data_IF_830322943103
#
_entry.id   IF_830322943103
#
_cell.length_a   1.000
_cell.length_b   1.000
_cell.length_c   1.000
_cell.angle_alpha   90.00
_cell.angle_beta   90.00
_cell.angle_gamma   90.00
#
_symmetry.space_group_name_H-M   'P 1'
#
loop_
_entity.id
_entity.type
_entity.pdbx_description
1 polymer ?
#
# COMPACT_ATOMS: atom_id res chain seq x y z
N UNK A 1 -21.69 3.36 11.85
CA UNK A 1 -21.66 2.84 10.69
C UNK A 1 -20.47 2.07 10.40
N UNK A 2 -21.41 0.63 9.73
CA UNK A 2 -20.21 -0.42 9.60
C UNK A 2 -19.25 -0.02 8.20
N UNK A 3 -17.62 0.15 8.46
CA UNK A 3 -16.90 0.75 7.56
C UNK A 3 -17.53 0.01 6.51
N UNK A 4 -17.21 -1.35 6.26
CA UNK A 4 -17.50 -2.34 4.72
C UNK A 4 -18.66 -1.04 4.22
N UNK A 5 -19.75 -0.24 4.70
CA UNK A 5 -20.46 0.10 4.03
C UNK A 5 -20.42 1.64 3.01
N UNK A 6 -18.88 2.21 3.72
CA UNK A 6 -18.79 3.45 3.19
C UNK A 6 -17.14 3.50 2.98
N UNK A 7 -16.38 2.34 3.30
CA UNK A 7 -14.84 2.10 2.26
C UNK A 7 -14.75 0.66 2.24
N UNK A 8 -15.68 -0.19 1.10
CA UNK A 8 -15.61 -1.17 1.25
C UNK A 8 -13.80 -1.97 0.71
N UNK A 9 -13.56 -0.98 0.33
CA UNK A 9 -11.64 -1.63 -0.05
C UNK A 9 -11.13 -1.93 1.46
N UNK A 10 -11.00 -0.44 2.16
CA UNK A 10 -10.80 -0.31 3.24
C UNK A 10 -11.09 -1.49 4.35
N UNK A 11 -12.43 -1.89 4.06
CA UNK A 11 -13.08 -3.15 5.11
C UNK A 11 -12.83 -4.44 4.53
N UNK A 12 -12.90 -4.51 3.41
CA UNK A 12 -12.10 -5.89 3.02
C UNK A 12 -10.68 -6.15 3.24
N UNK A 13 -10.48 -5.08 3.21
CA UNK A 13 -8.49 -5.61 4.11
C UNK A 13 -8.75 -5.30 5.47
N UNK A 14 -9.26 -4.59 6.39
CA UNK A 14 -9.35 -4.67 7.57
C UNK A 14 -9.94 -5.89 8.36
N UNK A 15 -10.63 -6.97 7.53
CA UNK A 15 -11.02 -8.07 7.69
C UNK A 15 -10.41 -9.45 6.51
N UNK A 16 -9.25 -8.86 6.60
CA UNK A 16 -8.46 -10.13 5.41
C UNK A 16 -9.55 -10.96 4.80
N UNK A 17 -10.16 -10.52 3.70
CA UNK A 17 -11.02 -11.06 2.98
C UNK A 17 -10.20 -11.10 1.26
N UNK A 18 -9.85 -11.24 1.39
CA UNK A 18 -8.80 -11.49 -0.02
C UNK A 18 -9.61 -11.99 -0.87
N UNK A 19 -10.60 -12.73 -1.52
CA UNK A 19 -11.46 -13.00 -2.66
C UNK A 19 -12.36 -11.10 -2.89
N UNK A 20 -12.44 -10.74 -1.72
CA UNK A 20 -13.60 -9.54 -1.75
C UNK A 20 -12.59 -8.64 -2.29
N UNK A 21 -11.47 -8.28 -1.54
CA UNK A 21 -10.17 -7.40 -2.02
C UNK A 21 -10.21 -7.61 -3.87
N UNK A 22 -9.84 -9.08 -3.81
CA UNK A 22 -9.98 -9.39 -5.05
C UNK A 22 -10.90 -8.70 -6.26
N UNK A 23 -12.42 -9.19 -5.70
CA UNK A 23 -13.43 -8.76 -6.87
C UNK A 23 -13.68 -6.98 -6.85
N UNK A 24 -13.11 -6.61 -5.63
CA UNK A 24 -13.31 -4.70 -5.74
C UNK A 24 -12.14 -4.10 -6.57
N UNK A 25 -11.11 -5.04 -6.41
CA UNK A 25 -9.75 -4.14 -7.33
C UNK A 25 -10.02 -4.50 -8.66
N UNK A 26 -10.57 -5.54 -9.16
CA UNK A 26 -10.80 -6.06 -10.81
C UNK A 26 -11.92 -4.81 -11.39
N UNK A 27 -12.75 -4.33 -10.70
CA UNK A 27 -13.73 -3.35 -10.92
C UNK A 27 -13.17 -2.03 -10.45
N UNK A 28 -11.77 -1.69 -10.11
CA UNK A 28 -11.60 -0.29 -9.79
C UNK A 28 -12.13 0.61 -7.91
N UNK A 29 -12.60 -0.17 -7.56
CA UNK A 29 -13.40 -0.28 -5.93
C UNK A 29 -12.53 0.25 -5.12
N UNK A 30 -12.34 1.21 -4.87
CA UNK A 30 -12.22 1.81 -3.55
C UNK A 30 -10.46 1.85 -3.45
N UNK A 31 -9.55 1.94 -4.30
CA UNK A 31 -7.97 1.31 -4.42
C UNK A 31 -7.79 2.04 -3.20
N UNK A 32 -8.00 4.06 -3.72
CA UNK A 32 -7.38 5.13 -2.67
C UNK A 32 -8.29 5.42 -1.65
N UNK A 33 -9.18 4.49 -0.97
CA UNK A 33 -9.52 5.14 0.17
C UNK A 33 -8.73 5.24 1.13
N UNK A 34 -9.22 6.02 2.58
CA UNK A 34 -8.23 6.98 3.46
C UNK A 34 -9.24 6.57 4.49
N UNK A 35 -8.12 5.73 5.26
CA UNK A 35 -8.72 5.65 6.60
C UNK A 35 -9.03 7.31 7.39
N UNK A 36 -10.45 7.50 7.85
CA UNK A 36 -10.08 8.94 8.64
C UNK A 36 -9.40 9.52 9.87
N UNK A 37 -8.95 8.20 10.63
CA UNK A 37 -7.97 8.61 11.13
C UNK A 37 -6.28 8.50 11.07
N UNK A 38 -5.99 8.08 10.37
CA UNK A 38 -4.67 8.17 9.85
C UNK A 38 -4.34 8.49 8.03
N UNK A 39 -4.85 8.65 7.82
CA UNK A 39 -4.84 8.57 6.03
C UNK A 39 -4.61 7.26 5.58
N UNK A 40 -4.24 6.52 6.05
CA UNK A 40 -3.62 5.54 5.26
C UNK A 40 -4.66 4.38 4.64
N UNK A 41 -4.24 4.33 3.25
CA UNK A 41 -4.88 3.55 2.18
C UNK A 41 -5.25 1.67 2.47
N UNK A 42 -5.64 1.28 1.76
CA UNK A 42 -6.17 0.00 1.56
C UNK A 42 -4.63 -0.83 1.93
N UNK A 43 -3.97 -0.68 0.73
CA UNK A 43 -2.38 -1.12 0.37
C UNK A 43 -1.71 -0.99 1.92
N UNK A 44 -1.44 0.51 2.51
CA UNK A 44 -0.52 0.61 3.72
C UNK A 44 -1.37 -0.10 4.17
N UNK A 45 -2.50 -0.36 4.88
CA UNK A 45 -3.60 -1.05 6.03
C UNK A 45 -3.10 -2.75 5.65
N UNK A 46 -3.03 -3.08 4.17
CA UNK A 46 -2.55 -4.93 4.38
C UNK A 46 -1.34 -4.91 4.32
N UNK A 47 -0.25 -3.42 4.48
CA UNK A 47 0.95 -3.43 4.62
C UNK A 47 1.65 -3.76 5.79
N UNK A 48 0.99 -3.10 6.79
CA UNK A 48 0.61 -2.95 8.60
C UNK A 48 0.36 -3.99 8.71
N UNK A 49 -0.39 -5.42 8.05
CA UNK A 49 -0.72 -6.15 9.01
C UNK A 49 -0.37 -7.65 8.36
N UNK A 50 1.15 -7.29 7.27
CA UNK A 50 1.46 -8.31 6.44
C UNK A 50 0.46 -9.05 5.65
N UNK A 51 -0.19 -8.66 4.90
CA UNK A 51 -1.28 -9.40 4.13
C UNK A 51 -0.38 -9.07 2.47
N UNK A 52 0.65 -9.73 2.35
CA UNK A 52 1.42 -8.88 0.72
C UNK A 52 1.11 -9.87 -0.15
N UNK A 53 0.16 -11.03 -0.09
CA UNK A 53 -1.10 -11.39 -1.44
C UNK A 53 -1.63 -10.01 -1.91
N UNK A 54 -2.83 -9.22 -0.76
CA UNK A 54 -3.17 -8.48 -1.02
C UNK A 54 -2.46 -6.65 -1.62
N UNK A 55 -1.50 -7.03 -1.07
CA UNK A 55 -0.78 -5.74 -1.61
C UNK A 55 -0.28 -5.88 -3.06
N UNK A 56 0.24 -7.09 -3.15
CA UNK A 56 0.38 -7.28 -4.61
C UNK A 56 -0.75 -7.25 -5.47
N UNK A 57 -2.00 -8.17 -5.41
CA UNK A 57 -3.47 -7.90 -5.83
C UNK A 57 -3.33 -6.37 -6.24
N UNK A 58 -3.31 -5.17 -4.93
CA UNK A 58 -3.60 -3.60 -4.75
C UNK A 58 -2.78 -3.15 -6.15
N UNK A 59 -1.48 -3.68 -6.42
CA UNK A 59 -0.43 -3.24 -6.80
C UNK A 59 -1.11 -3.80 -7.94
N UNK A 60 -1.25 -4.80 -8.71
CA UNK A 60 -1.67 -5.42 -9.77
C UNK A 60 -2.95 -4.24 -10.48
N UNK A 61 -3.98 -3.94 -9.59
CA UNK A 61 -5.01 -3.27 -9.94
C UNK A 61 -4.71 -1.61 -10.09
N UNK A 62 -3.78 -1.32 -9.99
CA UNK A 62 -3.12 0.31 -10.44
C UNK A 62 -3.62 1.11 -8.95
N UNK A 63 -3.40 0.69 -7.82
CA UNK A 63 -3.16 1.57 -6.80
C UNK A 63 -2.30 2.33 -6.38
N UNK A 64 -2.06 3.43 -5.95
CA UNK A 64 -1.01 4.34 -6.03
C UNK A 64 -0.01 3.97 -5.02
N UNK A 65 1.52 3.47 -5.75
CA UNK A 65 2.52 2.87 -4.84
C UNK A 65 2.96 3.87 -4.28
N UNK A 66 2.91 5.00 -4.57
CA UNK A 66 3.47 6.53 -3.30
C UNK A 66 2.54 7.34 -2.93
N UNK A 67 1.32 6.62 -2.61
CA UNK A 67 0.47 6.86 -1.28
C UNK A 67 1.23 6.78 0.01
N UNK A 68 1.08 7.84 0.66
CA UNK A 68 1.08 7.71 2.21
C UNK A 68 0.41 8.16 3.32
N UNK A 69 0.68 7.82 4.44
CA UNK A 69 -0.54 8.11 5.62
C UNK A 69 -0.18 9.88 6.09
N UNK A 70 -0.95 9.57 6.93
CA UNK A 70 -0.54 11.63 7.82
C UNK A 70 1.15 11.74 8.52
N UNK A 71 1.40 10.34 8.71
CA UNK A 71 2.87 10.29 9.06
C UNK A 71 4.13 10.11 8.14
N UNK A 72 4.31 9.68 6.67
CA UNK A 72 4.69 9.89 5.85
C UNK A 72 4.95 8.41 5.72
N UNK A 73 4.40 7.20 5.90
CA UNK A 73 4.25 5.93 6.53
C UNK A 73 3.76 5.52 4.92
N UNK A 74 4.70 4.77 3.82
CA UNK A 74 4.50 4.21 2.62
C UNK A 74 4.44 2.60 2.94
N UNK A 75 4.10 1.61 1.82
CA UNK A 75 3.95 0.62 1.86
C UNK A 75 5.51 0.11 1.46
N UNK A 76 6.30 0.56 0.53
CA UNK A 76 7.49 0.13 0.67
C UNK A 76 8.38 0.48 2.06
N UNK A 77 7.77 1.24 2.75
CA UNK A 77 8.66 1.06 4.52
C UNK A 77 8.77 -0.05 5.03
N UNK A 78 7.12 -0.50 4.68
CA UNK A 78 7.05 -1.76 5.50
C UNK A 78 7.51 -3.34 5.10
N UNK A 79 7.94 -2.98 3.56
CA UNK A 79 8.56 -4.07 2.75
C UNK A 79 9.84 -4.34 4.41
N UNK A 80 10.67 -3.48 4.66
CA UNK A 80 11.42 -4.12 5.46
C UNK A 80 11.17 -4.16 6.64
N UNK A 81 10.23 -3.77 7.71
CA UNK A 81 10.22 -3.42 8.96
C UNK A 81 9.11 -5.29 9.19
N UNK A 82 8.58 -5.53 8.23
CA UNK A 82 7.86 -6.56 8.20
C UNK A 82 8.59 -7.63 8.75
N UNK A 83 7.74 -8.25 9.82
CA UNK A 83 8.21 -9.65 10.71
C UNK A 83 7.78 -11.24 10.30
N UNK A 84 7.36 -11.10 9.41
CA UNK A 84 6.95 -12.41 8.99
C UNK A 84 8.31 -13.33 8.43
N UNK A 85 7.73 -14.89 8.79
CA UNK A 85 8.48 -15.89 8.47
C UNK A 85 9.05 -15.60 7.26
N UNK A 86 10.81 -15.28 6.84
CA UNK A 86 11.39 -15.73 5.61
C UNK A 86 11.57 -17.13 4.72
N UNK A 87 10.88 -17.16 3.39
CA UNK A 87 10.60 -18.43 2.57
C UNK A 87 9.47 -18.32 3.09
N UNK A 88 8.33 -18.17 3.63
CA UNK A 88 6.95 -18.34 3.73
C UNK A 88 6.54 -17.70 2.30
N UNK A 89 4.96 -18.16 1.84
CA UNK A 89 4.26 -17.14 1.08
C UNK A 89 3.81 -16.19 0.80
N UNK A 90 3.63 -15.62 2.26
CA UNK A 90 3.82 -14.21 2.69
C UNK A 90 4.92 -13.80 2.08
N UNK A 91 6.42 -14.01 2.94
CA UNK A 91 7.60 -13.77 2.12
C UNK A 91 7.91 -13.60 0.29
N UNK A 92 7.62 -14.99 0.04
CA UNK A 92 7.38 -14.56 -1.70
C UNK A 92 6.76 -13.39 -2.00
N UNK A 93 5.33 -13.48 -1.44
CA UNK A 93 4.48 -11.94 -2.36
C UNK A 93 5.43 -10.85 -1.65
N UNK A 94 5.67 -10.74 -0.63
CA UNK A 94 6.82 -9.46 0.08
C UNK A 94 7.84 -9.49 -0.96
N UNK A 95 8.17 -10.37 -1.63
CA UNK A 95 9.25 -10.14 -2.78
C UNK A 95 8.98 -9.79 -3.81
N UNK A 96 7.78 -10.30 -4.48
CA UNK A 96 7.29 -9.74 -5.62
C UNK A 96 7.14 -8.39 -5.42
N UNK A 97 6.27 -7.94 -4.60
CA UNK A 97 5.90 -6.31 -4.40
C UNK A 97 7.27 -5.53 -4.14
N UNK A 98 8.54 -6.06 -3.82
CA UNK A 98 9.37 -4.93 -3.77
C UNK A 98 9.82 -4.98 -5.15
N UNK A 99 10.13 -5.97 -5.78
CA UNK A 99 10.23 -6.08 -7.13
C UNK A 99 9.33 -5.36 -7.98
N UNK A 100 8.13 -5.45 -8.11
CA UNK A 100 7.19 -4.64 -8.89
C UNK A 100 7.07 -3.09 -8.42
N UNK A 101 7.39 -2.70 -7.18
CA UNK A 101 7.93 -1.37 -6.71
C UNK A 101 9.35 -1.04 -7.59
N UNK A 102 9.89 -1.31 -7.42
CA UNK A 102 11.65 -1.16 -8.12
C UNK A 102 11.46 -1.09 -9.48
N UNK A 103 10.43 -1.87 -10.54
CA UNK A 103 10.37 -1.51 -11.39
C UNK A 103 9.14 -0.36 -12.16
N UNK A 104 8.41 -0.11 -11.09
CA UNK A 104 8.02 1.55 -11.36
C UNK A 104 8.63 2.62 -10.76
N UNK A 105 9.88 2.29 -10.49
CA UNK A 105 11.10 3.50 -9.82
C UNK A 105 10.84 3.45 -8.88
N UNK A 106 10.03 3.22 -7.81
CA UNK A 106 9.76 3.37 -6.64
C UNK A 106 11.85 3.33 -5.84
N UNK A 107 12.23 4.18 -5.28
CA UNK A 107 13.79 4.10 -4.45
C UNK A 107 13.91 2.94 -3.32
N UNK A 108 15.27 2.50 -3.46
CA UNK A 108 15.00 1.33 -3.11
C UNK A 108 16.69 1.80 -1.89
N UNK A 109 17.08 1.77 -0.49
CA UNK A 109 15.85 1.75 0.76
C UNK A 109 14.43 3.23 0.61
N UNK A 110 13.88 3.19 0.83
CA UNK A 110 12.50 3.58 0.88
C UNK A 110 12.92 4.97 1.87
N UNK A 111 12.65 6.34 0.87
CA UNK A 111 12.49 6.96 1.80
C UNK A 111 11.97 6.97 3.54
N UNK A 112 12.87 7.42 4.28
CA UNK A 112 12.67 8.01 6.03
C UNK A 112 10.93 8.83 5.78
N UNK A 113 10.09 8.79 6.86
CA UNK A 113 8.91 8.98 6.55
C UNK A 113 8.80 10.50 6.91
N UNK A 114 9.94 11.30 7.73
CA UNK A 114 10.13 12.65 7.73
C UNK A 114 10.31 12.88 6.13
N UNK A 115 11.24 12.21 5.57
CA UNK A 115 11.57 12.55 4.59
C UNK A 115 10.65 12.91 3.03
N UNK A 116 9.36 11.60 3.22
CA UNK A 116 8.59 11.47 2.65
C UNK A 116 7.61 13.27 2.86
N UNK A 117 7.49 13.44 4.04
CA UNK A 117 6.77 14.41 4.59
C UNK A 117 7.55 15.20 3.92
N UNK A 118 8.68 16.05 3.99
CA UNK A 118 9.03 16.94 3.51
C UNK A 118 9.18 17.20 2.39
N UNK A 119 9.11 16.04 1.61
CA UNK A 119 8.78 16.42 -0.54
C UNK A 119 7.68 16.54 -0.75
N UNK A 120 6.38 15.59 0.00
CA UNK A 120 5.27 16.25 0.32
C UNK A 120 4.93 17.93 0.18
N UNK A 121 5.40 18.70 0.73
CA UNK A 121 5.60 19.56 1.46
C UNK A 121 5.96 20.52 0.39
N UNK A 122 7.36 20.01 0.15
CA UNK A 122 8.05 20.74 -0.86
C UNK A 122 7.00 20.70 -2.74
N UNK A 123 6.19 19.45 -2.69
CA UNK A 123 5.53 19.14 -4.21
C UNK A 123 6.34 18.22 -4.63
N UNK A 124 7.32 17.50 -4.40
CA UNK A 124 8.44 16.66 -4.75
C UNK A 124 7.71 15.47 -4.65
N UNK A 125 6.78 15.37 -3.83
CA UNK A 125 5.88 13.68 -3.92
C UNK A 125 4.73 13.90 -4.38
N UNK A 126 4.51 12.51 -5.41
CA UNK A 126 5.44 11.52 -6.40
C UNK A 126 6.08 12.62 -7.04
N UNK A 127 7.44 11.82 -7.02
CA UNK A 127 8.23 12.40 -8.02
C UNK A 127 7.95 12.52 -9.67
N UNK A 128 8.14 13.33 -10.08
CA UNK A 128 7.26 14.33 -11.46
C UNK A 128 7.57 12.77 -12.61
N UNK A 129 9.08 12.14 -12.16
CA UNK A 129 8.88 10.66 -13.51
C UNK A 129 7.78 9.89 -12.95
N UNK A 130 7.25 9.62 -11.69
CA UNK A 130 6.17 8.71 -11.66
C UNK A 130 4.33 9.22 -11.91
N UNK A 131 4.43 10.13 -12.56
CA UNK A 131 3.08 10.53 -12.94
C UNK A 131 2.77 10.46 -14.42
N UNK A 132 3.45 9.65 -15.13
CA UNK A 132 3.48 9.33 -16.60
C UNK A 132 3.17 7.89 -16.60
#
# INVERSE_FOLDING_TARGET
MNKKNVMPMLGAVMYSETEEVRRLARQGIGLEERDPANQATPMITASDTDQWPVVEILIDHGADIWAHDRFGITTAQRTFKSRILRGSDEDKARLRVIEKLKARGYPFPPPAPEQVLALDKAGQWPPQEAAR
#
